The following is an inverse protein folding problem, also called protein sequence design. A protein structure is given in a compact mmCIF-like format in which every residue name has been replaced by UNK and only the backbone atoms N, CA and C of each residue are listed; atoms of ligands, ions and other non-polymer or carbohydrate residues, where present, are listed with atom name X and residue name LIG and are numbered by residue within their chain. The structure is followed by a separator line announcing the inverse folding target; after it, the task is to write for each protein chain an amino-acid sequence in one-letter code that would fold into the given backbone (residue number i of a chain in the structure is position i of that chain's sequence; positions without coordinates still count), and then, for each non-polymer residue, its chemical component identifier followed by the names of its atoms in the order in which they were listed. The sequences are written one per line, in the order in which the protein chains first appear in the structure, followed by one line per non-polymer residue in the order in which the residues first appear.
data_IF_024677148973
#
_entry.id   IF_024677148973
#
_cell.length_a   1.000
_cell.length_b   1.000
_cell.length_c   1.000
_cell.angle_alpha   90.00
_cell.angle_beta   90.00
_cell.angle_gamma   90.00
#
_symmetry.space_group_name_H-M   'P 1'
#
loop_
_entity.id
_entity.type
_entity.pdbx_description
1 polymer ?
#
# COMPACT_ATOMS: atom_id res chain seq x y z
N UNK A 1 5.87 8.13 -13.37
CA UNK A 1 5.70 6.85 -14.65
C UNK A 1 4.20 6.52 -14.94
N UNK A 2 3.87 6.11 -16.06
CA UNK A 2 2.62 4.95 -15.92
C UNK A 2 2.98 4.38 -15.22
N UNK A 3 1.65 3.37 -14.58
CA UNK A 3 2.27 2.42 -13.58
C UNK A 3 1.26 1.26 -14.66
N UNK A 4 2.03 0.60 -15.17
CA UNK A 4 1.33 -1.02 -16.17
C UNK A 4 1.04 -1.89 -14.61
N UNK A 5 -0.19 -2.31 -14.54
CA UNK A 5 -0.54 -3.14 -13.67
C UNK A 5 -0.98 -4.36 -14.15
N UNK A 6 -0.56 -5.28 -13.44
CA UNK A 6 -1.30 -6.89 -13.87
C UNK A 6 -1.60 -7.65 -12.64
N UNK A 7 -2.22 -8.50 -12.80
CA UNK A 7 -1.99 -9.62 -11.47
C UNK A 7 -0.34 -9.85 -10.93
N UNK A 8 0.28 -10.00 -12.38
CA UNK A 8 1.67 -10.61 -11.69
C UNK A 8 3.07 -9.38 -11.30
N UNK A 9 2.07 -7.61 -11.90
CA UNK A 9 2.93 -7.06 -11.91
C UNK A 9 2.35 -5.53 -11.38
N UNK A 10 3.04 -4.92 -11.12
CA UNK A 10 2.89 -3.16 -10.65
C UNK A 10 3.60 -2.65 -10.47
N UNK A 11 4.54 -2.17 -11.71
CA UNK A 11 5.49 -0.88 -11.80
C UNK A 11 5.88 -0.03 -13.07
N UNK A 12 6.69 0.71 -12.84
CA UNK A 12 6.76 1.86 -13.82
C UNK A 12 6.85 1.27 -15.13
N UNK A 13 6.43 2.03 -15.63
CA UNK A 13 6.07 1.44 -17.13
C UNK A 13 6.46 3.20 -17.78
N UNK A 14 6.83 3.62 -18.47
CA UNK A 14 7.15 4.57 -18.83
C UNK A 14 6.71 5.24 -20.54
N UNK A 15 5.54 4.44 -20.78
CA UNK A 15 4.48 4.72 -21.51
C UNK A 15 4.87 4.74 -23.01
N UNK A 16 6.58 4.61 -22.92
CA UNK A 16 7.75 4.28 -24.58
C UNK A 16 8.30 3.73 -24.17
N UNK A 17 8.80 2.80 -25.03
CA UNK A 17 10.52 2.14 -25.24
C UNK A 17 11.44 3.22 -25.70
N UNK A 18 12.67 2.71 -25.58
CA UNK A 18 13.67 3.50 -26.02
C UNK A 18 13.42 3.63 -27.57
N UNK A 19 12.87 4.87 -28.17
CA UNK A 19 13.41 4.71 -29.43
C UNK A 19 14.92 5.54 -30.02
N UNK A 20 15.54 4.69 -30.88
CA UNK A 20 16.42 5.07 -31.38
C UNK A 20 16.75 6.45 -32.37
N UNK A 21 15.63 6.53 -33.09
CA UNK A 21 15.53 7.14 -33.99
C UNK A 21 15.92 8.79 -34.14
N UNK A 22 15.36 8.98 -33.10
CA UNK A 22 15.39 10.74 -32.61
C UNK A 22 17.10 11.18 -32.07
N UNK A 23 17.61 10.20 -31.82
CA UNK A 23 19.22 10.16 -31.13
C UNK A 23 19.96 10.01 -32.87
N UNK A 24 19.69 9.36 -33.74
CA UNK A 24 19.95 8.54 -35.17
C UNK A 24 20.30 10.06 -36.01
N UNK A 25 18.99 10.10 -36.06
CA UNK A 25 18.55 11.74 -36.64
C UNK A 25 19.22 13.00 -36.65
N UNK A 26 19.29 13.30 -35.11
CA UNK A 26 19.98 13.81 -34.46
C UNK A 26 21.28 14.15 -34.66
N UNK A 27 22.13 12.74 -34.29
CA UNK A 27 23.69 12.76 -34.86
C UNK A 27 23.69 12.66 -36.66
N UNK A 28 22.87 12.51 -37.12
CA UNK A 28 22.68 12.96 -38.71
C UNK A 28 22.92 14.44 -38.99
N UNK A 29 22.03 15.08 -38.03
CA UNK A 29 21.86 16.64 -38.52
C UNK A 29 22.77 16.69 -37.97
N UNK A 30 23.77 16.82 -36.86
CA UNK A 30 24.97 16.94 -36.48
C UNK A 30 26.05 16.83 -37.47
N UNK A 31 26.06 15.92 -37.88
CA UNK A 31 27.35 16.04 -39.00
C UNK A 31 27.33 16.41 -40.55
N UNK A 32 25.93 16.62 -40.85
CA UNK A 32 25.42 17.40 -42.20
C UNK A 32 25.95 18.81 -41.64
N UNK A 33 25.40 19.46 -40.31
CA UNK A 33 25.69 20.74 -40.37
C UNK A 33 27.14 21.26 -40.09
N UNK A 34 27.86 20.32 -39.44
CA UNK A 34 29.43 20.40 -39.86
C UNK A 34 29.77 20.70 -40.95
N UNK A 35 29.53 19.05 -41.21
CA UNK A 35 30.24 19.46 -42.54
C UNK A 35 29.31 20.38 -43.70
N UNK A 36 28.61 20.82 -43.70
CA UNK A 36 28.08 22.40 -44.43
C UNK A 36 28.64 23.04 -44.24
N UNK A 37 29.31 23.47 -42.91
CA UNK A 37 29.69 24.88 -42.42
C UNK A 37 28.73 25.76 -41.77
N UNK A 38 27.22 25.10 -41.53
CA UNK A 38 26.27 26.12 -41.37
C UNK A 38 26.59 26.54 -39.94
N UNK A 39 27.49 26.99 -39.31
CA UNK A 39 28.05 26.97 -37.27
C UNK A 39 28.80 26.48 -36.80
N UNK A 40 29.18 26.55 -35.27
CA UNK A 40 29.91 26.18 -34.76
C UNK A 40 29.64 24.51 -34.26
N UNK A 41 30.73 24.41 -33.74
CA UNK A 41 30.42 22.77 -32.72
C UNK A 41 29.66 22.80 -31.36
N UNK A 42 29.33 24.39 -30.65
CA UNK A 42 29.16 24.59 -29.88
C UNK A 42 27.31 24.63 -30.10
N UNK A 43 26.82 25.40 -31.66
CA UNK A 43 25.68 25.24 -31.71
C UNK A 43 25.18 23.43 -31.99
N UNK A 44 26.05 23.04 -32.68
CA UNK A 44 25.44 21.41 -33.17
C UNK A 44 25.56 21.00 -31.85
N UNK A 45 26.55 20.62 -30.48
CA UNK A 45 26.16 20.46 -29.22
C UNK A 45 25.02 20.80 -28.54
N UNK A 46 24.85 21.94 -28.41
CA UNK A 46 23.36 22.28 -27.84
C UNK A 46 22.45 21.95 -28.36
N UNK A 47 22.33 22.01 -29.93
CA UNK A 47 21.01 21.43 -30.41
C UNK A 47 20.93 19.85 -30.24
N UNK A 48 21.95 19.08 -30.33
CA UNK A 48 22.28 17.83 -29.60
C UNK A 48 21.74 17.55 -27.90
N UNK A 49 22.38 18.27 -27.50
CA UNK A 49 21.91 18.00 -25.82
C UNK A 49 20.48 19.14 -25.21
N UNK A 50 19.94 19.81 -26.39
CA UNK A 50 18.43 19.88 -26.26
C UNK A 50 17.32 18.52 -26.31
N UNK A 51 17.90 17.61 -27.65
CA UNK A 51 17.35 16.46 -27.93
C UNK A 51 17.49 15.49 -26.67
N UNK A 52 18.61 15.33 -26.38
CA UNK A 52 18.40 14.10 -24.77
C UNK A 52 17.94 14.98 -23.93
N UNK A 53 17.76 16.22 -23.71
CA UNK A 53 17.29 16.31 -22.09
C UNK A 53 15.81 16.44 -22.40
N UNK A 54 15.11 17.11 -23.78
CA UNK A 54 13.97 16.48 -23.94
C UNK A 54 13.48 15.30 -23.91
N UNK A 55 14.27 14.39 -24.63
CA UNK A 55 13.84 13.03 -24.59
C UNK A 55 13.68 12.58 -23.24
N UNK A 56 14.51 12.69 -22.18
CA UNK A 56 14.77 12.52 -20.74
C UNK A 56 13.59 13.03 -19.64
N UNK A 57 13.21 14.29 -20.43
CA UNK A 57 12.39 15.01 -19.54
C UNK A 57 10.81 14.37 -20.46
N UNK A 58 10.31 13.74 -20.89
CA UNK A 58 9.48 13.18 -21.98
C UNK A 58 9.18 11.94 -21.72
N UNK A 59 10.26 11.20 -21.39
CA UNK A 59 10.24 9.03 -20.96
C UNK A 59 10.27 8.70 -19.42
N UNK A 60 11.00 9.87 -18.93
CA UNK A 60 10.98 10.20 -17.34
C UNK A 60 10.26 10.84 -16.60
N UNK A 61 10.13 12.11 -16.84
CA UNK A 61 9.66 13.39 -16.04
C UNK A 61 8.09 13.73 -15.97
N UNK A 62 7.64 13.75 -17.67
CA UNK A 62 6.17 14.02 -17.58
C UNK A 62 5.51 12.78 -17.37
N UNK A 63 5.97 11.50 -17.43
CA UNK A 63 5.19 10.31 -17.38
C UNK A 63 5.12 10.14 -15.81
N UNK A 64 6.09 10.72 -14.89
CA UNK A 64 6.33 10.76 -13.30
C UNK A 64 4.94 11.95 -12.67
N UNK A 65 4.98 12.96 -13.27
CA UNK A 65 3.78 14.30 -13.09
C UNK A 65 2.47 13.77 -13.32
N UNK A 66 2.53 12.63 -14.45
CA UNK A 66 0.74 12.65 -15.11
C UNK A 66 0.26 11.77 -14.72
N UNK A 67 0.52 10.56 -13.52
CA UNK A 67 0.67 9.51 -12.76
C UNK A 67 -0.31 8.52 -13.74
N UNK A 68 -0.62 8.27 -15.23
CA UNK A 68 -1.31 7.50 -15.87
C UNK A 68 -1.14 5.74 -15.31
N UNK A 69 -2.08 5.49 -14.65
CA UNK A 69 -2.36 4.06 -14.69
C UNK A 69 -2.71 3.36 -15.80
N UNK A 70 -1.93 1.90 -15.95
CA UNK A 70 -2.50 1.04 -17.37
C UNK A 70 -2.72 -0.62 -16.99
N UNK A 71 -3.94 -0.70 -17.01
CA UNK A 71 -4.02 -2.23 -16.77
C UNK A 71 -3.68 -3.17 -18.06
N UNK A 72 -3.00 -3.98 -17.97
CA UNK A 72 -2.58 -4.70 -18.49
C UNK A 72 -2.46 -6.75 -18.99
N UNK A 73 -2.80 -7.12 -19.49
CA UNK A 73 -2.49 -8.79 -19.51
C UNK A 73 -1.31 -8.97 -20.00
N UNK A 74 -0.17 -9.75 -19.16
CA UNK A 74 1.15 -10.38 -19.52
C UNK A 74 1.12 -11.69 -19.87
N UNK A 75 1.18 -12.44 -21.10
CA UNK A 75 0.84 -13.88 -21.60
C UNK A 75 2.08 -14.20 -20.70
N UNK A 76 2.26 -15.76 -20.05
CA UNK A 76 2.88 -16.46 -19.77
C UNK A 76 3.57 -15.76 -17.85
N UNK A 77 3.84 -14.48 -18.51
CA UNK A 77 4.42 -13.89 -16.53
C UNK A 77 3.11 -14.15 -16.12
N UNK A 78 2.06 -13.86 -16.12
CA UNK A 78 0.45 -13.93 -15.64
C UNK A 78 0.09 -15.69 -15.10
N UNK A 79 1.68 -16.48 -15.46
CA UNK A 79 0.65 -18.05 -15.20
C UNK A 79 1.65 -18.31 -13.79
N UNK A 80 2.71 -17.14 -13.21
CA UNK A 80 3.65 -17.28 -12.43
C UNK A 80 2.62 -16.81 -10.65
N UNK A 81 2.77 -18.21 -9.88
CA UNK A 81 1.52 -17.77 -8.78
C UNK A 81 2.77 -17.46 -7.68
N UNK A 82 1.40 -16.25 -6.95
CA UNK A 82 2.35 -15.73 -6.09
C UNK A 82 2.71 -16.44 -4.67
N UNK A 83 3.78 -16.09 -3.90
CA UNK A 83 4.24 -16.07 -2.99
C UNK A 83 4.57 -14.71 -1.89
N UNK A 84 3.90 -14.47 -1.12
CA UNK A 84 4.33 -13.43 0.12
C UNK A 84 5.83 -13.42 0.72
N UNK A 85 5.87 -14.81 1.25
CA UNK A 85 7.22 -14.73 2.15
C UNK A 85 8.63 -15.14 0.97
N UNK A 86 8.76 -15.62 -0.09
CA UNK A 86 9.82 -16.07 -0.13
C UNK A 86 9.60 -16.35 -2.08
N UNK A 87 9.43 -15.23 -2.57
CA UNK A 87 9.14 -14.94 -4.03
C UNK A 87 10.47 -15.02 -4.81
N UNK A 88 10.84 -16.17 -6.07
CA UNK A 88 12.10 -16.12 -6.12
C UNK A 88 12.14 -15.79 -7.71
N UNK A 89 11.37 -14.98 -8.50
CA UNK A 89 11.58 -14.35 -9.51
C UNK A 89 11.07 -12.79 -9.23
N UNK A 90 11.32 -12.11 -10.25
CA UNK A 90 10.73 -10.44 -10.74
C UNK A 90 10.78 -10.69 -10.99
N UNK A 91 9.32 -9.52 -11.82
CA UNK A 91 9.20 -8.86 -13.03
C UNK A 91 9.21 -7.67 -13.23
N UNK A 92 9.59 -7.16 -14.29
CA UNK A 92 10.28 -6.01 -14.68
C UNK A 92 9.90 -5.50 -16.57
N UNK A 93 9.78 -4.39 -16.23
CA UNK A 93 9.50 -3.85 -17.75
C UNK A 93 11.02 -3.30 -18.31
N UNK A 94 11.73 -3.93 -19.43
CA UNK A 94 13.08 -3.55 -19.83
C UNK A 94 13.14 -2.99 -20.71
N UNK A 95 13.07 -0.93 -20.28
CA UNK A 95 13.08 -0.04 -21.49
C UNK A 95 13.57 0.19 -22.71
N UNK A 96 15.01 -1.09 -22.63
CA UNK A 96 15.73 -0.98 -23.95
C UNK A 96 15.05 -1.98 -24.81
N UNK A 97 14.61 -3.18 -24.35
CA UNK A 97 14.22 -4.36 -25.47
C UNK A 97 12.21 -3.98 -25.49
N UNK A 98 11.86 -3.31 -24.82
CA UNK A 98 10.26 -3.26 -25.04
C UNK A 98 9.23 -4.35 -24.45
N UNK A 99 9.94 -4.82 -23.56
CA UNK A 99 9.34 -5.70 -23.22
C UNK A 99 9.21 -6.35 -21.47
N UNK A 100 8.57 -7.02 -21.31
CA UNK A 100 8.14 -7.53 -20.00
C UNK A 100 8.95 -8.35 -19.81
N UNK A 101 9.94 -8.61 -18.42
CA UNK A 101 11.00 -9.74 -18.10
C UNK A 101 10.15 -10.19 -16.54
N UNK A 102 10.66 -11.85 -16.93
CA UNK A 102 10.34 -12.17 -15.52
C UNK A 102 11.86 -13.16 -15.13
N UNK A 103 12.49 -12.59 -14.44
CA UNK A 103 14.17 -13.28 -14.22
C UNK A 103 13.80 -13.40 -12.71
N UNK A 104 14.92 -14.55 -12.79
CA UNK A 104 15.01 -14.95 -11.00
C UNK A 104 15.98 -14.34 -10.61
N UNK A 105 15.68 -13.56 -9.39
CA UNK A 105 15.61 -12.54 -8.16
C UNK A 105 17.72 -13.30 -8.16
N UNK A 106 18.49 -12.21 -8.41
CA UNK A 106 20.05 -12.27 -8.64
C UNK A 106 20.77 -12.88 -7.41
N UNK A 107 19.94 -13.93 -6.35
CA UNK A 107 20.29 -15.07 -5.67
C UNK A 107 20.24 -16.28 -5.33
N UNK A 108 18.76 -16.43 -6.01
CA UNK A 108 18.32 -18.15 -6.30
C UNK A 108 18.63 -18.77 -7.01
N UNK A 109 18.53 -19.62 -7.28
CA UNK A 109 18.54 -21.12 -8.54
C UNK A 109 17.07 -21.58 -8.09
N UNK A 110 16.86 -22.24 -9.07
CA UNK A 110 15.31 -22.81 -9.27
C UNK A 110 15.47 -24.07 -9.38
N UNK A 111 15.52 -24.79 -8.93
CA UNK A 111 15.87 -26.32 -9.12
C UNK A 111 14.80 -26.63 -10.59
N UNK A 112 15.57 -27.62 -10.69
CA UNK A 112 14.15 -28.38 -12.05
C UNK A 112 13.61 -29.23 -11.15
N UNK A 113 12.18 -28.87 -11.43
CA UNK A 113 11.11 -29.57 -11.06
C UNK A 113 10.15 -28.80 -9.45
N UNK A 114 11.14 -27.57 -9.47
CA UNK A 114 10.13 -26.39 -8.38
C UNK A 114 9.90 -25.42 -9.31
N UNK A 115 8.45 -25.15 -8.40
CA UNK A 115 7.87 -23.48 -8.86
C UNK A 115 8.46 -22.62 -9.06
N UNK A 116 8.20 -21.96 -10.05
CA UNK A 116 8.62 -20.38 -9.68
C UNK A 116 7.31 -19.85 -9.57
N UNK A 117 8.19 -18.43 -8.70
CA UNK A 117 7.09 -17.88 -7.53
C UNK A 117 7.60 -16.66 -8.03
N UNK A 118 6.27 -15.38 -7.93
CA UNK A 118 6.52 -13.79 -7.76
C UNK A 118 5.88 -13.11 -6.45
N UNK A 119 5.95 -12.04 -6.58
CA UNK A 119 5.45 -11.23 -5.58
C UNK A 119 4.11 -10.53 -6.14
N UNK A 120 2.43 -10.46 -5.93
CA UNK A 120 1.75 -9.77 -6.16
C UNK A 120 1.80 -8.03 -5.67
N UNK A 121 2.30 -7.78 -4.26
CA UNK A 121 2.97 -6.84 -3.72
C UNK A 121 2.52 -7.46 -2.57
N UNK A 122 2.57 -6.66 -1.62
CA UNK A 122 2.25 -6.66 -0.02
C UNK A 122 0.00 -7.10 -0.22
N UNK A 123 0.19 -7.76 0.48
CA UNK A 123 -1.53 -8.40 -0.48
C UNK A 123 -1.89 -8.98 0.72
N UNK A 124 -3.40 -8.78 1.88
CA UNK A 124 -3.71 -9.38 2.96
C UNK A 124 -4.64 -10.48 1.76
N UNK A 125 -5.03 -11.47 3.29
CA UNK A 125 -5.55 -12.50 2.74
C UNK A 125 -6.79 -12.20 2.32
N UNK A 126 -7.33 -11.67 2.55
CA UNK A 126 -8.58 -10.38 1.98
C UNK A 126 -8.87 -9.74 1.01
N UNK A 127 -7.81 -9.45 0.86
CA UNK A 127 -7.52 -9.11 -0.69
C UNK A 127 -7.40 -10.28 -1.87
N UNK A 128 -6.59 -11.38 -1.47
CA UNK A 128 -5.98 -12.33 -2.35
C UNK A 128 -7.08 -13.25 -2.31
N UNK A 129 -8.39 -13.23 -1.52
CA UNK A 129 -9.93 -13.86 -2.02
C UNK A 129 -10.16 -13.27 -2.73
N UNK A 130 -10.64 -12.28 -2.07
CA UNK A 130 -11.35 -11.07 -3.39
C UNK A 130 -10.90 -11.15 -4.63
N UNK A 131 -9.84 -10.65 -4.59
CA UNK A 131 -9.12 -10.30 -6.58
C UNK A 131 -8.47 -11.32 -7.32
N UNK A 132 -7.53 -12.49 -6.34
CA UNK A 132 -7.22 -13.36 -6.79
C UNK A 132 -7.65 -14.91 -6.61
N UNK A 133 -8.85 -15.10 -5.88
CA UNK A 133 -9.93 -16.29 -5.73
C UNK A 133 -8.69 -17.63 -4.61
N UNK A 134 -7.86 -17.19 -3.86
CA UNK A 134 -6.73 -17.72 -2.91
C UNK A 134 -6.40 -17.06 -1.67
N UNK A 135 -6.05 -17.75 -0.74
CA UNK A 135 -5.47 -17.28 0.45
C UNK A 135 -4.05 -17.76 0.44
N UNK A 136 -3.34 -17.25 1.37
CA UNK A 136 -1.48 -17.87 2.31
C UNK A 136 -1.72 -18.14 3.29
N UNK A 137 -1.19 -19.14 3.65
CA UNK A 137 -0.99 -19.70 5.02
C UNK A 137 -0.04 -18.94 5.64
N UNK A 138 0.19 -18.56 6.69
CA UNK A 138 1.24 -17.84 7.21
C UNK A 138 1.39 -16.25 6.19
N UNK A 139 0.91 -15.59 5.95
CA UNK A 139 0.62 -14.71 4.95
C UNK A 139 0.94 -13.64 5.91
N UNK A 140 2.65 -12.77 5.51
CA UNK A 140 2.96 -11.74 6.39
C UNK A 140 2.89 -10.55 6.52
N UNK A 141 2.07 -9.98 5.63
CA UNK A 141 1.93 -9.05 4.66
C UNK A 141 -0.33 -9.18 5.01
N UNK A 142 -0.67 -9.92 6.19
CA UNK A 142 -2.16 -10.48 6.00
C UNK A 142 -2.56 -8.82 7.38
N UNK A 143 -3.62 -8.48 7.46
CA UNK A 143 -3.83 -7.45 8.09
C UNK A 143 -5.40 -7.65 8.77
N UNK A 144 -5.73 -7.19 9.89
CA UNK A 144 -7.33 -7.55 10.11
C UNK A 144 -7.59 -5.81 10.21
N UNK A 145 -8.64 -5.29 9.45
CA UNK A 145 -9.67 -3.95 9.40
C UNK A 145 -10.72 -4.13 10.22
N UNK A 146 -10.39 -3.31 11.52
CA UNK A 146 -11.54 -3.25 12.35
C UNK A 146 -12.29 -2.01 11.91
N UNK A 147 -13.91 -1.72 12.60
CA UNK A 147 -14.43 -0.40 12.49
C UNK A 147 -13.33 0.25 12.65
N UNK A 148 -14.38 1.95 12.08
CA UNK A 148 -12.97 3.24 11.92
C UNK A 148 -13.51 3.61 13.90
N UNK A 149 -13.00 4.22 14.26
CA UNK A 149 -12.69 4.57 16.20
C UNK A 149 -14.11 5.58 16.29
N UNK A 150 -14.88 6.48 15.46
CA UNK A 150 -16.12 6.28 15.23
C UNK A 150 -17.33 5.79 15.91
N UNK A 151 -16.98 4.50 15.48
CA UNK A 151 -17.96 3.30 15.26
C UNK A 151 -17.78 2.53 16.65
N UNK A 152 -16.64 2.81 17.66
CA UNK A 152 -16.59 1.53 18.50
C UNK A 152 -17.28 2.08 20.01
N UNK A 153 -17.86 1.41 20.60
CA UNK A 153 -18.68 1.68 21.62
C UNK A 153 -18.00 2.54 22.89
N UNK A 154 -17.78 3.65 22.62
CA UNK A 154 -17.56 4.55 23.57
C UNK A 154 -17.81 4.12 25.21
N UNK A 155 -18.96 4.38 25.31
CA UNK A 155 -19.24 4.17 26.78
C UNK A 155 -18.70 2.64 27.34
N UNK A 156 -18.39 1.78 26.73
CA UNK A 156 -17.67 0.41 26.99
C UNK A 156 -16.17 0.73 27.68
N UNK A 157 -15.76 2.16 26.61
CA UNK A 157 -14.14 2.32 26.78
C UNK A 157 -14.27 3.04 27.82
N UNK A 158 -15.04 4.12 28.21
CA UNK A 158 -15.16 4.97 29.20
C UNK A 158 -14.70 4.19 30.83
N UNK A 159 -16.02 3.10 30.69
CA UNK A 159 -16.26 2.27 31.70
C UNK A 159 -14.76 1.90 31.95
N UNK A 160 -14.11 0.98 31.10
CA UNK A 160 -12.90 0.26 31.05
C UNK A 160 -11.90 1.30 31.67
N UNK A 161 -11.83 2.11 30.99
CA UNK A 161 -10.87 3.46 31.75
C UNK A 161 -10.83 4.43 32.40
N UNK A 162 -11.77 4.14 33.11
CA UNK A 162 -12.63 4.54 34.46
C UNK A 162 -12.35 6.74 33.99
N UNK A 163 -13.05 6.69 32.80
CA UNK A 163 -13.06 8.46 32.44
C UNK A 163 -13.42 8.49 31.79
N UNK A 164 -13.83 9.92 31.38
CA UNK A 164 -15.37 10.43 30.78
C UNK A 164 -14.30 11.16 29.11
N UNK A 165 -15.07 11.04 28.18
CA UNK A 165 -14.07 11.82 27.00
C UNK A 165 -15.37 12.97 26.81
N UNK A 166 -14.38 13.99 26.84
CA UNK A 166 -15.10 15.29 25.95
C UNK A 166 -15.56 15.42 24.92
N UNK A 167 -16.91 15.51 24.95
CA UNK A 167 -17.43 16.17 23.27
C UNK A 167 -16.90 16.68 22.19
N UNK A 168 -15.70 17.52 22.95
CA UNK A 168 -15.20 18.47 22.59
C UNK A 168 -14.05 18.00 21.92
N UNK A 169 -13.27 16.64 22.20
CA UNK A 169 -12.19 15.76 21.71
C UNK A 169 -12.31 15.24 20.92
N UNK A 170 -13.59 14.58 20.95
CA UNK A 170 -14.23 13.87 19.93
C UNK A 170 -14.63 14.86 18.47
N UNK A 171 -15.12 15.81 18.85
CA UNK A 171 -15.18 17.17 17.20
C UNK A 171 -14.12 17.35 16.58
N UNK A 172 -12.63 17.52 17.62
CA UNK A 172 -11.15 17.55 17.03
C UNK A 172 -10.46 16.57 16.40
N UNK A 173 -10.95 15.44 16.72
CA UNK A 173 -10.14 14.08 16.29
C UNK A 173 -10.74 13.86 15.01
N UNK A 174 -12.18 14.11 14.59
CA UNK A 174 -13.19 14.09 13.63
C UNK A 174 -12.28 14.96 12.60
N UNK A 175 -12.33 16.37 12.77
CA UNK A 175 -11.69 17.19 12.30
C UNK A 175 -10.10 17.39 12.02
N UNK A 176 -9.20 15.91 12.52
CA UNK A 176 -8.52 15.53 11.93
C UNK A 176 -8.08 14.56 11.39
N UNK A 177 -9.27 13.74 10.92
CA UNK A 177 -9.26 12.81 10.46
C UNK A 177 -9.13 11.62 10.53
N UNK A 178 -8.96 11.60 12.31
CA UNK A 178 -8.06 10.49 13.06
C UNK A 178 -9.38 9.10 13.42
N UNK A 179 -11.14 10.06 13.39
CA UNK A 179 -12.14 8.98 13.67
C UNK A 179 -12.66 7.99 12.28
N UNK A 180 -11.78 8.22 11.47
CA UNK A 180 -12.45 7.72 10.21
C UNK A 180 -13.63 8.16 9.19
N UNK A 181 -14.08 7.33 8.50
CA UNK A 181 -15.36 8.38 7.62
C UNK A 181 -16.37 7.84 7.91
N UNK A 182 -17.71 8.39 8.13
CA UNK A 182 -18.87 7.93 8.12
C UNK A 182 -19.47 6.78 7.30
N UNK A 183 -19.89 5.45 7.38
CA UNK A 183 -20.61 4.68 6.46
C UNK A 183 -21.15 5.22 5.29
N UNK A 184 -21.93 6.43 5.75
CA UNK A 184 -23.05 7.34 4.26
C UNK A 184 -22.68 7.86 3.10
N UNK A 185 -21.01 8.02 3.43
CA UNK A 185 -20.17 8.47 2.50
C UNK A 185 -20.06 7.85 0.94
N UNK A 186 -20.63 6.03 0.94
CA UNK A 186 -20.76 5.55 0.17
C UNK A 186 -20.90 6.25 -1.35
N UNK A 187 -20.29 6.54 -2.06
CA UNK A 187 -20.41 7.17 -3.53
C UNK A 187 -20.84 8.67 -3.77
N UNK A 188 -19.73 9.57 -4.21
CA UNK A 188 -19.67 10.37 -5.49
C UNK A 188 -18.71 10.77 -5.44
N UNK A 189 -17.21 10.28 -6.39
CA UNK A 189 -15.98 10.61 -6.73
C UNK A 189 -16.19 9.72 -8.19
N UNK A 190 -16.16 9.76 -8.85
CA UNK A 190 -15.80 8.59 -10.35
C UNK A 190 -14.61 9.66 -11.11
N UNK A 191 -13.60 9.88 -10.34
CA UNK A 191 -12.55 11.22 -10.52
C UNK A 191 -11.29 10.41 -10.28
N UNK A 192 -10.92 9.54 -11.04
CA UNK A 192 -9.92 8.46 -11.04
C UNK A 192 -8.61 9.05 -11.10
N UNK A 193 -8.68 10.19 -11.40
CA UNK A 193 -7.43 10.86 -11.79
C UNK A 193 -5.96 11.26 -10.56
N UNK A 194 -6.36 10.98 -9.62
CA UNK A 194 -5.46 11.22 -8.04
C UNK A 194 -5.44 10.02 -7.23
N UNK A 195 -5.55 9.02 -7.15
CA UNK A 195 -5.42 8.14 -6.25
C UNK A 195 -3.88 7.38 -6.24
N UNK A 196 -2.78 7.99 -5.39
CA UNK A 196 -1.71 7.24 -5.35
C UNK A 196 -2.57 5.77 -4.55
N UNK A 197 -2.90 5.07 -5.00
CA UNK A 197 -3.88 3.91 -4.11
C UNK A 197 -2.41 2.62 -4.66
N UNK A 198 -1.10 2.57 -3.25
CA UNK A 198 -0.97 1.21 -2.81
C UNK A 198 -1.79 1.60 -1.25
N UNK A 199 -2.71 2.35 -1.60
CA UNK A 199 -3.77 2.70 -0.19
C UNK A 199 -4.81 1.34 -0.90
N UNK A 200 -5.25 0.79 0.18
CA UNK A 200 -6.00 -0.22 0.06
C UNK A 200 -7.54 0.16 -0.50
N UNK A 201 -8.24 -1.04 -1.27
CA UNK A 201 -10.13 -0.18 -1.75
C UNK A 201 -10.35 -1.03 -0.54
N UNK A 202 -9.60 -1.94 0.13
CA UNK A 202 -10.13 -2.37 1.26
C UNK A 202 -10.58 -2.08 2.56
N UNK A 203 -10.08 -0.20 2.80
CA UNK A 203 -9.96 0.55 4.19
C UNK A 203 -10.56 1.65 3.31
N UNK A 204 -11.76 2.01 2.62
CA UNK A 204 -12.20 2.84 2.33
C UNK A 204 -12.68 3.94 3.10
N UNK A 205 -13.14 3.39 4.35
CA UNK A 205 -14.39 3.95 5.71
C UNK A 205 -13.18 4.49 6.75
N UNK A 206 -12.03 4.39 6.32
CA UNK A 206 -10.84 4.61 7.50
C UNK A 206 -11.07 3.60 8.69
N UNK A 207 -11.26 2.28 8.57
CA UNK A 207 -11.44 1.37 9.67
C UNK A 207 -9.83 0.86 10.15
N UNK A 208 -9.49 0.61 11.21
CA UNK A 208 -8.58 0.58 12.13
C UNK A 208 -7.68 -0.27 11.25
N UNK A 209 -6.46 -0.13 10.76
CA UNK A 209 -5.79 -1.85 10.64
C UNK A 209 -4.70 -2.06 11.52
N UNK A 210 -4.84 -3.07 11.74
CA UNK A 210 -4.16 -4.62 12.29
C UNK A 210 -2.63 -5.12 11.78
N UNK A 211 -1.63 -4.80 12.00
CA UNK A 211 -0.80 -5.59 11.57
C UNK A 211 -0.37 -6.80 12.39
N UNK A 212 0.04 -7.88 11.99
CA UNK A 212 1.28 -9.06 12.75
C UNK A 212 2.43 -8.24 13.21
N UNK A 213 3.22 -7.62 13.03
CA UNK A 213 4.17 -6.79 13.24
C UNK A 213 4.29 -5.69 14.03
N UNK A 214 3.36 -4.27 13.79
CA UNK A 214 3.24 -3.52 14.95
C UNK A 214 2.18 -3.43 15.36
N UNK A 215 1.10 -4.18 15.46
CA UNK A 215 -0.38 -4.04 15.71
C UNK A 215 -1.27 -3.07 15.59
N UNK A 216 -1.45 -2.17 16.55
CA UNK A 216 -2.73 -1.11 16.12
C UNK A 216 -2.04 0.19 15.69
N UNK A 217 -1.91 0.75 14.35
CA UNK A 217 -1.83 1.85 14.00
C UNK A 217 -0.96 2.65 15.18
N UNK A 218 -0.26 4.00 14.70
CA UNK A 218 -0.02 4.67 15.48
C UNK A 218 -0.75 6.24 15.30
N UNK A 219 -1.11 6.14 14.68
CA UNK A 219 -1.96 7.53 14.64
C UNK A 219 -3.74 7.11 15.45
N UNK A 220 -3.80 5.72 15.60
CA UNK A 220 -5.11 5.65 16.25
C UNK A 220 -4.16 5.75 17.10
N UNK A 221 -3.27 5.05 17.52
CA UNK A 221 -2.60 5.09 19.32
C UNK A 221 -2.66 6.39 19.64
N UNK A 222 -2.67 7.33 19.06
CA UNK A 222 -2.11 9.28 18.53
C UNK A 222 -3.82 9.43 19.39
N UNK A 223 -4.83 9.08 18.47
CA UNK A 223 -6.19 9.51 18.84
C UNK A 223 -6.62 8.97 19.94
N UNK A 224 -6.68 7.73 20.43
CA UNK A 224 -6.78 7.24 21.84
C UNK A 224 -6.20 7.86 22.82
N UNK A 225 -4.57 8.21 22.85
CA UNK A 225 -3.93 9.49 24.00
C UNK A 225 -4.75 10.42 23.92
N UNK A 226 -4.96 11.52 23.33
CA UNK A 226 -6.23 12.39 23.16
C UNK A 226 -7.34 12.27 23.62
N UNK A 227 -8.40 11.01 23.46
CA UNK A 227 -9.58 10.33 23.62
C UNK A 227 -9.24 10.32 25.51
N UNK A 228 -8.92 9.71 26.03
CA UNK A 228 -8.15 9.45 27.32
C UNK A 228 -7.65 10.21 28.01
N UNK A 229 -7.25 11.19 28.06
CA UNK A 229 -6.42 12.16 28.28
C UNK A 229 -7.37 13.03 29.66
N UNK A 230 -6.58 14.03 30.59
CA UNK A 230 -7.91 13.98 31.38
C UNK A 230 -7.30 15.64 30.85
N UNK A 231 -8.27 16.68 31.54
CA UNK A 231 -8.33 17.78 31.02
C UNK A 231 -7.10 18.47 31.28
N UNK A 232 -6.02 18.35 32.89
CA UNK A 232 -4.80 18.83 32.68
C UNK A 232 -3.87 18.36 31.39
N UNK A 233 -4.24 17.09 31.36
CA UNK A 233 -3.01 16.70 29.96
C UNK A 233 -3.56 17.20 28.73
N UNK A 234 -4.88 17.60 28.90
CA UNK A 234 -5.29 18.35 27.44
C UNK A 234 -4.72 19.76 27.15
N UNK A 235 -5.33 20.15 27.87
CA UNK A 235 -4.75 21.71 28.63
C UNK A 235 -3.46 22.26 27.78
N UNK A 236 -2.51 21.14 29.08
CA UNK A 236 -0.98 21.03 28.92
C UNK A 236 -0.66 20.81 27.53
N UNK A 237 -1.33 19.70 26.67
CA UNK A 237 -1.15 19.82 25.12
C UNK A 237 -2.07 20.90 24.07
N UNK A 238 -2.06 22.03 24.79
CA UNK A 238 -2.26 23.22 23.96
C UNK A 238 -3.57 23.29 23.05
N UNK A 239 -4.59 22.00 23.96
CA UNK A 239 -5.47 21.44 23.09
C UNK A 239 -5.26 20.70 21.45
N UNK A 240 -4.12 20.06 21.31
CA UNK A 240 -3.83 19.96 20.14
C UNK A 240 -3.29 18.72 19.69
N UNK A 241 -4.08 17.92 19.18
CA UNK A 241 -3.64 16.65 18.92
C UNK A 241 -2.56 15.50 18.52
N UNK A 242 -1.81 17.10 17.41
CA UNK A 242 -0.55 16.55 16.93
C UNK A 242 0.62 16.55 18.36
N UNK A 243 0.18 17.10 19.63
CA UNK A 243 1.22 16.96 20.94
C UNK A 243 0.69 15.28 21.51
N UNK A 244 -0.22 14.33 21.23
CA UNK A 244 -0.83 13.43 21.47
C UNK A 244 0.27 12.07 20.58
N UNK A 245 1.38 12.70 19.26
CA UNK A 245 1.84 11.67 18.79
C UNK A 245 3.23 10.57 19.67
N UNK A 246 3.18 11.82 20.68
CA UNK A 246 4.33 11.05 21.51
C UNK A 246 3.61 10.45 22.67
N UNK A 247 4.49 9.61 23.80
CA UNK A 247 4.14 9.53 24.79
C UNK A 247 3.73 10.45 25.82
N UNK A 248 2.32 10.88 26.46
CA UNK A 248 2.15 11.76 27.29
C UNK A 248 2.47 11.63 28.57
N UNK A 249 2.12 10.38 29.20
CA UNK A 249 2.74 9.52 30.47
C UNK A 249 2.04 8.08 30.72
N UNK A 250 2.68 7.62 31.55
CA UNK A 250 2.63 6.38 31.53
C UNK A 250 1.16 6.20 32.11
N UNK A 251 0.35 6.69 32.89
CA UNK A 251 -0.80 6.39 32.91
C UNK A 251 -1.79 6.50 31.90
N UNK A 252 -1.75 7.57 31.10
CA UNK A 252 -1.98 7.82 29.79
C UNK A 252 -1.79 6.84 29.01
N UNK A 253 -0.63 6.38 28.51
CA UNK A 253 -0.55 5.16 27.79
C UNK A 253 -1.32 3.85 28.15
N UNK A 254 -1.22 3.75 29.55
CA UNK A 254 -2.09 2.52 29.82
C UNK A 254 -3.52 2.61 29.59
N UNK A 255 -4.54 3.71 29.71
CA UNK A 255 -5.68 3.90 29.43
C UNK A 255 -5.59 4.24 27.54
N UNK A 256 -4.91 4.19 27.06
CA UNK A 256 -4.85 4.52 25.70
C UNK A 256 -5.10 2.80 25.42
N UNK A 257 -3.83 2.21 26.10
CA UNK A 257 -3.95 0.93 25.36
C UNK A 257 -4.72 -0.34 25.97
N UNK A 258 -5.86 0.30 27.09
CA UNK A 258 -6.69 -0.42 27.65
C UNK A 258 -8.03 -0.14 26.65
N UNK A 259 -7.93 0.93 26.63
CA UNK A 259 -8.65 1.43 25.66
C UNK A 259 -9.14 0.47 24.11
N UNK A 260 -7.72 0.80 23.25
CA UNK A 260 -7.44 -0.27 22.49
C UNK A 260 -7.98 -1.87 22.33
N UNK A 261 -7.68 -2.08 23.89
CA UNK A 261 -7.70 -4.02 24.10
C UNK A 261 -9.05 -3.87 24.21
N UNK A 262 -9.93 -3.35 24.92
CA UNK A 262 -11.49 -3.29 25.43
C UNK A 262 -11.92 -3.11 23.68
N UNK A 263 -11.84 -2.13 22.76
CA UNK A 263 -12.49 -2.22 21.40
C UNK A 263 -12.08 -3.33 20.75
N UNK A 264 -11.14 -4.26 21.04
CA UNK A 264 -10.61 -5.30 19.98
C UNK A 264 -11.49 -6.76 20.92
N UNK A 265 -11.44 -6.63 22.18
CA UNK A 265 -12.14 -8.02 22.64
C UNK A 265 -13.89 -7.92 22.27
N UNK A 266 -14.29 -6.09 22.35
CA UNK A 266 -15.64 -5.91 21.91
C UNK A 266 -15.70 -6.59 20.31
N UNK A 267 -14.73 -6.73 19.21
CA UNK A 267 -14.91 -6.86 18.29
C UNK A 267 -14.75 -8.44 17.81
N UNK A 268 -14.19 -8.44 18.98
CA UNK A 268 -13.80 -10.50 18.97
C UNK A 268 -15.11 -11.21 18.97
N UNK A 269 -15.37 -10.63 20.15
CA UNK A 269 -16.81 -11.30 21.07
C UNK A 269 -17.84 -10.93 19.91
N UNK A 270 -18.05 -10.04 19.22
CA UNK A 270 -18.83 -9.62 17.66
C UNK A 270 -19.24 -10.80 16.75
N UNK A 271 -18.07 -11.87 17.23
CA UNK A 271 -18.07 -13.10 15.86
C UNK A 271 -18.67 -14.03 16.22
N UNK A 272 -18.99 -14.74 15.28
CA UNK A 272 -19.99 -15.90 14.94
C UNK A 272 -19.33 -17.35 15.30
N UNK A 273 -18.06 -16.94 16.04
CA UNK A 273 -17.26 -18.38 15.92
C UNK A 273 -16.05 -17.78 17.10
N UNK A 274 -15.53 -18.66 18.15
CA UNK A 274 -14.01 -18.85 18.50
C UNK A 274 -12.88 -19.09 17.76
N UNK A 275 -11.75 -18.46 17.97
CA UNK A 275 -10.37 -18.84 17.46
C UNK A 275 -10.18 -20.43 17.61
N UNK A 276 -10.66 -20.84 18.89
CA UNK A 276 -10.45 -22.40 19.15
C UNK A 276 -11.08 -23.15 18.28
N UNK A 277 -12.90 -22.86 18.51
CA UNK A 277 -13.62 -23.11 17.48
C UNK A 277 -13.20 -23.71 16.23
N UNK A 278 -12.86 -22.31 15.38
CA UNK A 278 -11.58 -22.36 13.69
C UNK A 278 -10.86 -23.09 13.89
N UNK A 279 -9.63 -23.08 14.80
CA UNK A 279 -8.55 -23.62 14.93
C UNK A 279 -8.92 -25.75 15.07
N UNK A 280 -10.18 -25.64 16.00
CA UNK A 280 -10.61 -27.20 15.41
C UNK A 280 -10.91 -27.61 14.32
N UNK A 281 -11.81 -27.03 13.39
CA UNK A 281 -12.00 -27.02 12.00
C UNK A 281 -10.97 -27.06 11.41
N UNK A 282 -10.24 -26.25 11.34
CA UNK A 282 -8.98 -26.52 11.09
C UNK A 282 -8.36 -27.84 10.55
N UNK A 283 -7.91 -28.21 12.27
CA UNK A 283 -7.63 -29.60 12.49
C UNK A 283 -7.99 -30.74 11.84
N UNK A 284 -9.22 -30.88 11.82
CA UNK A 284 -10.49 -31.95 11.22
C UNK A 284 -10.13 -31.93 9.70
N UNK A 285 -10.20 -30.71 9.00
CA UNK A 285 -9.57 -30.70 7.78
C UNK A 285 -8.31 -31.45 7.44
N UNK A 286 -7.47 -30.86 7.74
CA UNK A 286 -6.21 -31.88 7.52
C UNK A 286 -5.90 -32.90 7.98
N UNK A 287 -6.98 -33.62 8.78
CA UNK A 287 -6.73 -34.78 9.22
C UNK A 287 -7.53 -35.72 7.76
N UNK A 288 -8.52 -35.29 7.15
CA UNK A 288 -9.41 -35.82 6.57
C UNK A 288 -8.69 -35.68 5.02
N UNK A 289 -7.75 -34.76 4.99
CA UNK A 289 -6.91 -34.60 3.77
C UNK A 289 -5.74 -35.61 3.87
N UNK A 290 -5.12 -36.09 4.96
CA UNK A 290 -4.39 -36.60 5.04
C UNK A 290 -4.40 -38.04 4.60
N UNK A 291 -5.59 -38.52 5.52
CA UNK A 291 -6.41 -39.80 5.46
C UNK A 291 -7.19 -40.41 4.31
N UNK A 292 -6.85 -39.70 3.04
CA UNK A 292 -6.99 -39.63 1.77
C UNK A 292 -6.45 -39.97 1.05
N UNK A 293 -5.43 -39.32 1.12
CA UNK A 293 -4.07 -39.97 -0.12
C UNK A 293 -3.27 -41.25 0.68
#
# INVERSE_FOLDING_TARGET
CECARSRAFSGAYSGAAFNPLPYALTLFLVAVYLVAGLGSIEQAANGAGLVLCGSILNDFVLPKLLKTNKYIICPYIDMANHNSNSPNADVAFEYFADAYSLAISSNKSIPNDKQLFISYGPRSNDQLLQYYGFVEANNPNDIYVMPPVREWNIEAIEKACDTTFSAGRLAKLDKAGLLGQPQTTKQSSGDDSNISNDLEPANVAGGVVITKSEGIDPAVLQALRALVSTDDEWEAAGEAIGNFAALVNQSNERRAKLAAKTAMELELSSKSTTLEEDLALLKTVDTKLTSST
#
